data_IF_767142807613
#
_entry.id   IF_767142807613
#
_cell.length_a   1.000
_cell.length_b   1.000
_cell.length_c   1.000
_cell.angle_alpha   90.00
_cell.angle_beta   90.00
_cell.angle_gamma   90.00
#
_symmetry.space_group_name_H-M   'P 1'
#
loop_
_entity.id
_entity.type
_entity.pdbx_description
1 polymer ?
#
# COMPACT_ATOMS: atom_id res chain seq x y z
N UNK A 1 -26.03 45.23 -33.03
CA UNK A 1 -25.76 46.81 -32.00
C UNK A 1 -24.52 46.92 -31.86
N UNK A 2 -24.03 47.88 -31.91
CA UNK A 2 -22.39 47.95 -31.12
C UNK A 2 -22.08 47.66 -29.87
N UNK A 3 -21.20 46.33 -30.04
CA UNK A 3 -20.34 46.20 -28.54
C UNK A 3 -19.69 47.04 -28.22
N UNK A 4 -19.68 47.60 -26.86
CA UNK A 4 -18.64 48.16 -26.08
C UNK A 4 -18.11 47.64 -25.03
N UNK A 5 -16.80 48.01 -24.51
CA UNK A 5 -16.25 47.44 -23.46
C UNK A 5 -16.72 47.39 -22.15
N UNK A 6 -17.54 48.75 -22.16
CA UNK A 6 -18.74 49.20 -21.10
C UNK A 6 -19.74 47.20 -20.98
N UNK A 7 -20.63 46.76 -22.48
CA UNK A 7 -21.44 46.31 -22.39
C UNK A 7 -20.64 45.00 -21.88
N UNK A 8 -19.24 44.39 -22.49
CA UNK A 8 -19.12 43.50 -21.66
C UNK A 8 -18.33 43.44 -20.44
N UNK A 9 -17.89 44.58 -19.78
CA UNK A 9 -17.75 44.60 -18.39
C UNK A 9 -19.01 44.34 -17.30
N UNK A 10 -20.03 44.93 -17.85
CA UNK A 10 -21.27 44.53 -17.23
C UNK A 10 -21.37 43.15 -17.37
N UNK A 11 -21.27 42.19 -18.13
CA UNK A 11 -21.72 41.09 -18.61
C UNK A 11 -20.76 39.56 -18.25
N UNK A 12 -19.69 40.35 -17.91
CA UNK A 12 -18.81 39.60 -17.18
C UNK A 12 -18.46 39.57 -15.57
N UNK A 13 -18.61 40.79 -15.37
CA UNK A 13 -18.99 41.24 -13.94
C UNK A 13 -17.40 41.95 -13.95
N UNK A 14 -16.62 42.42 -14.76
CA UNK A 14 -15.70 43.16 -14.57
C UNK A 14 -15.16 44.69 -14.89
N UNK A 15 -14.58 45.59 -14.01
CA UNK A 15 -14.18 46.51 -14.54
C UNK A 15 -13.68 46.90 -15.81
N UNK A 16 -14.54 47.99 -16.86
CA UNK A 16 -14.06 48.93 -18.02
C UNK A 16 -12.74 48.89 -18.02
N UNK A 17 -11.81 49.23 -17.28
CA UNK A 17 -10.65 49.84 -17.58
C UNK A 17 -9.32 47.88 -17.47
N UNK A 18 -10.11 47.09 -16.49
CA UNK A 18 -9.21 45.70 -16.49
C UNK A 18 -9.70 44.93 -18.10
N UNK A 19 -11.04 45.34 -18.94
CA UNK A 19 -10.88 44.88 -20.21
C UNK A 19 -9.98 45.81 -21.06
N UNK A 20 -9.88 46.76 -20.99
CA UNK A 20 -9.30 48.02 -21.72
C UNK A 20 -8.04 47.74 -21.72
N UNK A 21 -7.06 47.72 -20.37
CA UNK A 21 -5.73 47.71 -20.27
C UNK A 21 -4.91 46.04 -20.38
N UNK A 22 -5.89 45.03 -19.51
CA UNK A 22 -5.74 43.68 -19.56
C UNK A 22 -5.76 42.69 -20.45
N UNK A 23 -7.18 42.71 -20.98
CA UNK A 23 -7.80 41.99 -22.21
C UNK A 23 -7.21 42.43 -23.75
N UNK A 24 -7.28 43.99 -23.95
CA UNK A 24 -6.34 44.64 -25.28
C UNK A 24 -5.24 43.98 -24.98
N UNK A 25 -4.34 44.42 -24.01
CA UNK A 25 -2.76 43.62 -24.25
C UNK A 25 -2.79 42.15 -24.25
N UNK A 26 -3.87 41.44 -24.09
CA UNK A 26 -3.59 40.18 -24.41
C UNK A 26 -4.02 39.38 -25.59
N UNK A 27 -4.43 39.93 -26.53
CA UNK A 27 -4.70 40.24 -28.25
C UNK A 27 -6.62 40.10 -28.58
N UNK A 28 -7.30 40.72 -27.13
CA UNK A 28 -8.29 40.68 -27.33
C UNK A 28 -8.74 41.64 -28.90
N UNK A 29 -10.26 40.96 -29.61
CA UNK A 29 -10.61 41.72 -30.89
C UNK A 29 -10.99 42.92 -30.32
N UNK A 30 -11.15 44.53 -31.11
CA UNK A 30 -11.56 45.55 -30.72
C UNK A 30 -13.35 45.30 -30.73
N UNK A 31 -14.15 45.44 -30.11
CA UNK A 31 -15.53 45.23 -30.03
C UNK A 31 -16.26 46.21 -30.84
N UNK A 32 -15.79 47.10 -31.05
CA UNK A 32 -15.76 48.58 -32.56
C UNK A 32 -15.68 47.61 -33.13
N UNK A 33 -14.88 46.74 -33.92
CA UNK A 33 -14.17 46.27 -35.39
C UNK A 33 -14.43 44.95 -35.54
N UNK A 34 -14.72 44.33 -34.56
CA UNK A 34 -14.84 42.86 -34.64
C UNK A 34 -15.89 42.16 -34.23
N UNK A 35 -16.75 40.91 -34.86
CA UNK A 35 -18.32 40.39 -34.96
C UNK A 35 -18.05 40.02 -33.60
N UNK A 36 -19.44 40.22 -32.85
CA UNK A 36 -19.69 40.33 -31.16
C UNK A 36 -19.32 38.44 -30.59
N UNK A 37 -19.26 37.53 -31.65
CA UNK A 37 -18.95 36.00 -31.86
C UNK A 37 -17.55 36.03 -31.47
N UNK A 38 -16.99 36.71 -32.17
CA UNK A 38 -15.63 36.49 -32.37
C UNK A 38 -14.77 36.73 -30.27
N UNK A 39 -15.17 37.88 -30.24
CA UNK A 39 -15.25 39.01 -28.90
C UNK A 39 -15.59 37.42 -27.84
N UNK A 40 -16.92 36.77 -28.27
CA UNK A 40 -17.16 36.31 -26.96
C UNK A 40 -16.28 35.13 -26.69
N UNK A 41 -15.70 34.47 -28.09
CA UNK A 41 -15.13 32.96 -28.27
C UNK A 41 -13.57 33.66 -27.83
N UNK A 42 -12.98 34.34 -28.15
CA UNK A 42 -11.56 34.33 -27.07
C UNK A 42 -11.94 34.95 -25.63
N UNK A 43 -13.01 35.92 -24.97
CA UNK A 43 -13.28 35.57 -24.08
C UNK A 43 -13.40 34.37 -22.83
N UNK A 44 -13.98 33.38 -23.91
CA UNK A 44 -14.18 32.15 -23.45
C UNK A 44 -13.26 31.00 -23.30
N UNK A 45 -12.05 31.42 -24.35
CA UNK A 45 -10.73 30.40 -24.28
C UNK A 45 -9.86 31.09 -23.68
N UNK A 46 -9.65 32.54 -23.61
CA UNK A 46 -8.76 32.79 -22.99
C UNK A 46 -8.72 33.38 -21.62
N UNK A 47 -9.96 33.65 -21.13
CA UNK A 47 -10.40 33.90 -19.85
C UNK A 47 -11.33 32.99 -18.97
N UNK A 48 -12.16 31.98 -19.53
CA UNK A 48 -13.21 31.41 -18.45
C UNK A 48 -12.49 30.03 -19.03
N UNK A 49 -11.91 29.54 -19.92
CA UNK A 49 -11.03 27.97 -19.73
C UNK A 49 -10.08 27.77 -18.90
N UNK A 50 -8.87 28.65 -18.59
CA UNK A 50 -8.37 28.30 -17.79
C UNK A 50 -8.26 28.53 -16.54
N UNK A 51 -9.29 29.68 -15.92
CA UNK A 51 -9.89 29.41 -14.54
C UNK A 51 -10.70 28.09 -14.13
N UNK A 52 -11.12 27.11 -15.16
CA UNK A 52 -11.97 25.57 -15.43
C UNK A 52 -10.55 25.24 -15.26
N UNK A 53 -9.91 25.09 -16.01
CA UNK A 53 -8.30 24.53 -16.23
C UNK A 53 -7.75 24.51 -14.95
N UNK A 54 -7.53 25.24 -14.30
CA UNK A 54 -7.08 25.47 -12.99
C UNK A 54 -7.70 24.53 -11.59
N UNK A 55 -8.75 24.15 -11.85
CA UNK A 55 -9.61 23.63 -11.00
C UNK A 55 -9.08 22.00 -11.54
N UNK A 56 -8.79 21.70 -12.87
CA UNK A 56 -8.55 20.22 -13.12
C UNK A 56 -7.01 19.95 -13.02
N UNK A 57 -6.07 21.24 -12.74
CA UNK A 57 -4.62 20.94 -12.46
C UNK A 57 -4.78 20.72 -11.21
N UNK A 58 -4.88 21.46 -9.97
CA UNK A 58 -5.30 20.98 -8.74
C UNK A 58 -5.64 19.70 -7.92
N UNK A 59 -6.75 19.52 -8.88
CA UNK A 59 -7.13 18.09 -9.01
C UNK A 59 -6.11 17.26 -9.16
N UNK A 60 -5.66 17.23 -10.29
CA UNK A 60 -4.25 16.13 -10.39
C UNK A 60 -3.34 16.51 -10.25
N UNK A 61 -2.82 17.67 -9.73
CA UNK A 61 -1.67 17.48 -8.32
C UNK A 61 -2.28 17.03 -6.80
N UNK A 62 -3.50 17.20 -6.35
CA UNK A 62 -3.89 16.56 -5.19
C UNK A 62 -3.35 14.76 -5.42
N UNK A 63 -4.38 14.45 -6.89
CA UNK A 63 -4.37 12.73 -7.17
C UNK A 63 -2.83 12.09 -7.22
N UNK A 64 -2.00 12.90 -7.93
CA UNK A 64 -0.29 12.87 -7.40
C UNK A 64 0.34 12.89 -6.32
N UNK A 65 -0.22 14.13 -5.53
CA UNK A 65 0.40 13.75 -4.14
C UNK A 65 -0.26 12.93 -3.33
N UNK A 66 -1.05 12.40 -3.60
CA UNK A 66 -2.04 10.91 -2.85
C UNK A 66 -1.50 10.14 -3.19
N UNK A 67 -0.83 9.74 -4.98
CA UNK A 67 0.47 8.76 -5.44
C UNK A 67 1.27 8.97 -4.63
N UNK A 68 1.60 9.71 -5.12
CA UNK A 68 3.51 10.01 -4.26
C UNK A 68 3.49 9.52 -2.59
N UNK A 69 2.77 9.80 -2.18
CA UNK A 69 2.33 9.70 -0.50
C UNK A 69 2.31 8.35 -0.39
N UNK A 70 1.60 7.35 -0.85
CA UNK A 70 1.04 5.74 -0.83
C UNK A 70 2.54 5.27 -1.31
N UNK A 71 3.48 5.60 -2.23
CA UNK A 71 4.21 5.51 -3.18
C UNK A 71 5.32 5.24 -1.74
N UNK A 72 5.75 6.49 -1.17
CA UNK A 72 7.09 6.55 0.02
C UNK A 72 6.14 5.43 0.83
N UNK A 73 4.93 5.46 1.54
CA UNK A 73 4.68 4.51 2.84
C UNK A 73 5.18 3.47 2.12
N UNK A 74 5.20 2.69 1.13
CA UNK A 74 4.66 1.26 0.47
C UNK A 74 6.61 1.62 0.58
N UNK A 75 7.42 2.23 0.52
CA UNK A 75 8.55 2.06 0.14
C UNK A 75 9.50 1.82 1.72
N UNK A 76 8.18 2.72 3.22
CA UNK A 76 9.04 3.05 4.56
C UNK A 76 8.18 1.22 5.03
N UNK A 77 7.29 0.69 4.73
CA UNK A 77 6.90 -0.54 4.76
C UNK A 77 7.67 -1.34 4.51
N UNK A 78 8.57 -1.43 3.70
CA UNK A 78 9.87 -2.47 2.57
C UNK A 78 11.08 -2.40 3.54
N UNK A 79 11.21 -1.33 4.06
CA UNK A 79 12.48 -1.14 4.48
C UNK A 79 12.40 -1.56 5.66
N UNK A 80 10.88 -1.44 6.74
CA UNK A 80 10.90 -2.42 7.96
C UNK A 80 10.59 -3.25 8.01
N UNK A 81 10.56 -3.98 6.73
CA UNK A 81 10.43 -5.61 6.55
C UNK A 81 12.11 -5.95 6.38
N UNK A 82 12.64 -5.10 5.83
CA UNK A 82 14.10 -5.60 5.76
C UNK A 82 14.20 -5.33 7.38
N UNK A 83 14.16 -4.49 7.96
CA UNK A 83 14.99 -4.60 8.89
C UNK A 83 14.09 -5.07 10.28
N UNK A 84 13.54 -6.37 10.03
CA UNK A 84 12.99 -7.52 10.71
C UNK A 84 12.22 -6.45 11.29
N UNK A 85 11.87 -5.62 12.07
CA UNK A 85 10.93 -5.40 12.63
C UNK A 85 9.06 -5.22 12.09
N UNK A 86 9.00 -5.94 10.93
CA UNK A 86 7.63 -6.22 10.75
C UNK A 86 7.52 -7.40 9.99
N UNK A 87 6.81 -8.08 10.55
CA UNK A 87 6.22 -9.43 10.20
C UNK A 87 5.07 -9.68 9.55
N UNK A 88 4.96 -10.09 8.38
CA UNK A 88 3.85 -9.97 7.53
C UNK A 88 2.76 -11.06 8.62
N UNK A 89 1.67 -10.56 8.87
CA UNK A 89 0.65 -11.20 9.26
C UNK A 89 0.15 -12.57 8.96
N UNK A 90 0.08 -12.55 7.47
CA UNK A 90 -0.01 -13.59 6.93
C UNK A 90 0.96 -15.17 7.39
N UNK A 91 2.53 -14.44 7.63
CA UNK A 91 3.55 -15.74 7.88
C UNK A 91 3.14 -15.80 9.36
N UNK A 92 2.78 -14.93 10.14
CA UNK A 92 2.50 -15.42 11.49
C UNK A 92 0.97 -15.81 11.95
N UNK A 93 -0.06 -15.76 10.93
CA UNK A 93 -1.28 -16.89 11.08
C UNK A 93 -1.08 -18.31 10.51
N UNK A 94 -0.16 -18.46 9.74
CA UNK A 94 0.13 -19.67 9.00
C UNK A 94 1.18 -20.61 10.02
N UNK A 95 2.15 -19.75 11.00
CA UNK A 95 2.79 -20.42 11.40
C UNK A 95 2.42 -20.85 12.88
N UNK A 96 1.37 -20.03 13.47
CA UNK A 96 0.30 -20.21 14.52
C UNK A 96 -0.76 -21.43 14.26
N UNK A 97 -1.14 -21.33 12.58
CA UNK A 97 -2.30 -22.70 12.33
C UNK A 97 -1.29 -23.74 12.80
N UNK A 98 0.02 -23.90 12.04
CA UNK A 98 0.93 -25.11 11.53
C UNK A 98 1.12 -25.54 13.35
N UNK A 99 1.32 -24.57 14.24
CA UNK A 99 1.72 -24.92 15.07
C UNK A 99 0.95 -25.29 16.01
N UNK A 100 -0.79 -25.08 16.08
CA UNK A 100 -2.27 -25.40 16.39
C UNK A 100 -2.35 -26.94 16.14
N UNK A 101 -1.83 -27.11 14.67
CA UNK A 101 -2.32 -28.55 13.95
C UNK A 101 -1.49 -29.25 14.35
N UNK A 102 -0.11 -29.07 14.80
CA UNK A 102 1.15 -30.23 15.04
C UNK A 102 0.58 -30.25 16.46
N UNK A 103 0.44 -29.69 17.68
CA UNK A 103 -0.20 -30.04 18.40
C UNK A 103 -0.93 -30.86 18.43
N UNK A 104 -2.43 -30.47 18.10
CA UNK A 104 -3.60 -31.53 17.60
C UNK A 104 -3.02 -32.68 17.58
N UNK A 105 -2.39 -33.26 16.52
CA UNK A 105 -1.15 -34.01 15.74
C UNK A 105 -0.89 -34.54 17.12
N UNK A 106 -0.14 -34.33 17.76
CA UNK A 106 0.63 -34.85 18.81
C UNK A 106 -0.22 -35.53 20.01
N UNK A 107 -1.14 -34.87 20.27
CA UNK A 107 -2.62 -35.27 21.07
C UNK A 107 -3.12 -36.59 21.10
N UNK A 108 -3.52 -36.20 19.36
CA UNK A 108 -4.50 -37.93 18.28
C UNK A 108 -3.55 -39.06 18.66
N UNK A 109 -2.13 -38.94 19.15
CA UNK A 109 -0.72 -39.88 19.10
C UNK A 109 -1.03 -40.57 20.59
N UNK A 110 -1.34 -39.63 21.38
CA UNK A 110 -1.25 -40.14 22.40
C UNK A 110 -1.85 -42.03 22.89
N UNK A 111 -3.53 -41.92 22.64
CA UNK A 111 -3.93 -43.18 23.02
C UNK A 111 -3.17 -44.49 22.28
N UNK A 112 -2.14 -43.87 21.03
CA UNK A 112 -1.78 -45.16 20.13
C UNK A 112 -0.39 -45.64 20.33
N UNK A 113 0.27 -44.44 21.15
CA UNK A 113 1.27 -44.52 22.69
C UNK A 113 1.21 -45.51 23.41
N UNK A 114 0.11 -45.00 24.10
CA UNK A 114 0.11 -45.50 25.54
C UNK A 114 -1.23 -46.48 25.79
N UNK A 115 -1.40 -46.96 24.51
CA UNK A 115 -2.98 -48.20 25.03
C UNK A 115 -2.07 -49.43 25.82
N UNK A 116 -0.81 -50.14 25.44
CA UNK A 116 -0.36 -51.10 25.77
C UNK A 116 -0.21 -50.93 27.44
N UNK A 117 0.62 -49.87 27.64
CA UNK A 117 1.20 -48.95 29.06
C UNK A 117 -0.85 -49.35 30.03
N UNK A 118 -2.33 -48.36 29.24
CA UNK A 118 -2.97 -48.45 30.13
C UNK A 118 -3.66 -49.77 29.94
N UNK A 119 -3.14 -50.71 29.31
CA UNK A 119 -3.61 -51.70 29.43
C UNK A 119 -3.48 -53.06 30.29
N UNK A 120 -1.83 -52.70 30.77
CA UNK A 120 -1.25 -53.14 31.57
C UNK A 120 -1.66 -53.10 32.89
N UNK A 121 -2.38 -52.14 33.32
CA UNK A 121 -2.66 -51.23 34.67
C UNK A 121 -4.23 -51.74 35.42
N UNK A 122 -3.41 -52.57 36.48
CA UNK A 122 -5.14 -53.06 36.71
C UNK A 122 -6.50 -51.92 37.56
N UNK A 123 -5.72 -50.95 37.76
CA UNK A 123 -6.27 -49.76 38.74
C UNK A 123 -6.70 -48.40 38.15
N UNK A 124 -7.39 -47.75 38.64
CA UNK A 124 -8.33 -46.65 37.60
C UNK A 124 -7.25 -45.22 37.85
N UNK A 125 -6.94 -45.65 39.39
CA UNK A 125 -5.99 -44.15 39.96
C UNK A 125 -4.47 -44.32 38.51
N UNK A 126 -3.92 -45.64 38.74
CA UNK A 126 -3.02 -45.62 38.06
C UNK A 126 -3.13 -45.42 36.75
N UNK A 127 -4.03 -45.43 35.85
CA UNK A 127 -4.37 -45.19 34.39
C UNK A 127 -4.07 -43.77 34.36
N UNK A 128 -4.99 -43.22 35.50
CA UNK A 128 -5.37 -41.65 35.06
C UNK A 128 -3.39 -40.97 35.38
N UNK A 129 -3.31 -41.53 36.16
CA UNK A 129 -1.58 -40.94 36.22
C UNK A 129 -0.51 -41.50 35.19
N UNK A 130 -1.04 -42.53 34.72
CA UNK A 130 -0.53 -42.66 33.64
C UNK A 130 -0.19 -41.40 32.05
N UNK A 131 -1.54 -41.10 32.04
CA UNK A 131 -2.19 -40.55 31.28
C UNK A 131 -1.92 -39.08 31.19
N UNK A 132 -2.06 -38.41 32.28
CA UNK A 132 -1.76 -37.22 32.91
C UNK A 132 0.11 -37.34 32.53
N UNK A 133 0.78 -38.10 33.00
CA UNK A 133 2.30 -38.28 32.83
C UNK A 133 2.91 -37.80 31.63
N UNK A 134 2.01 -39.00 30.54
CA UNK A 134 2.30 -38.54 28.86
C UNK A 134 1.57 -37.48 28.35
N UNK A 135 0.46 -36.55 29.02
CA UNK A 135 0.40 -35.74 28.30
C UNK A 135 0.69 -34.70 28.79
N UNK A 136 1.35 -34.48 29.62
CA UNK A 136 2.60 -33.87 30.15
C UNK A 136 3.61 -33.51 29.44
N UNK A 137 4.11 -34.72 29.26
CA UNK A 137 5.37 -35.13 28.15
C UNK A 137 5.24 -34.29 26.62
N UNK A 138 4.32 -34.93 26.04
CA UNK A 138 3.88 -34.61 24.84
C UNK A 138 3.17 -32.76 24.84
N UNK A 139 3.03 -32.51 25.71
CA UNK A 139 2.53 -30.82 25.98
C UNK A 139 4.14 -30.29 26.02
N UNK A 140 5.04 -30.76 26.99
CA UNK A 140 6.51 -30.22 26.82
C UNK A 140 7.11 -30.26 25.81
N UNK A 141 6.73 -31.59 25.36
CA UNK A 141 8.40 -31.46 23.85
C UNK A 141 7.10 -30.75 22.74
N UNK A 142 6.05 -30.40 22.74
CA UNK A 142 5.07 -29.25 21.81
C UNK A 142 6.47 -28.08 22.25
N UNK A 143 6.16 -27.29 24.06
CA UNK A 143 5.85 -26.32 24.25
C UNK A 143 7.93 -25.72 24.29
N UNK A 144 8.60 -26.59 23.80
CA UNK A 144 9.87 -26.77 23.62
C UNK A 144 10.05 -25.47 22.27
N UNK A 145 9.45 -25.43 21.26
CA UNK A 145 9.72 -24.66 20.07
C UNK A 145 9.74 -23.29 20.42
N UNK A 146 11.32 -23.40 19.99
CA UNK A 146 11.71 -21.78 20.24
C UNK A 146 12.00 -21.29 18.72
N UNK A 147 11.17 -20.34 18.16
CA UNK A 147 10.57 -19.70 16.85
C UNK A 147 12.25 -19.16 16.65
N UNK A 148 12.96 -19.89 15.32
CA UNK A 148 13.93 -19.56 14.87
C UNK A 148 13.41 -19.04 13.45
N UNK A 149 13.57 -17.81 13.14
CA UNK A 149 13.49 -17.29 11.83
C UNK A 149 14.44 -17.80 10.92
N UNK A 150 14.05 -18.13 9.99
CA UNK A 150 14.45 -18.92 8.75
C UNK A 150 16.05 -17.78 8.54
N UNK A 151 16.99 -18.65 8.64
CA UNK A 151 18.46 -17.96 8.63
C UNK A 151 18.04 -17.71 7.01
N UNK A 152 18.35 -16.43 6.19
CA UNK A 152 18.85 -16.61 4.87
C UNK A 152 19.93 -16.96 4.51
N UNK A 153 20.03 -18.28 3.94
CA UNK A 153 21.37 -19.01 3.65
C UNK A 153 21.71 -17.98 2.56
N UNK A 154 22.81 -17.32 2.74
CA UNK A 154 23.28 -16.06 1.81
C UNK A 154 24.18 -17.45 0.94
N UNK A 155 23.44 -17.99 0.04
CA UNK A 155 24.08 -18.43 -0.95
C UNK A 155 24.27 -17.70 -2.24
N UNK A 156 25.27 -16.70 -2.06
CA UNK A 156 26.09 -15.60 -2.80
C UNK A 156 27.34 -17.09 -2.51
N UNK A 157 27.70 -18.31 -3.65
CA UNK A 157 28.54 -18.60 -4.15
C UNK A 157 29.39 -17.41 -4.70
N UNK A 158 30.50 -16.86 -4.15
CA UNK A 158 31.30 -16.03 -5.00
C UNK A 158 31.53 -17.00 -6.27
N UNK A 159 31.25 -16.27 -7.67
CA UNK A 159 31.91 -16.51 -8.97
C UNK A 159 32.84 -15.65 -8.82
N UNK A 160 34.28 -16.25 -8.52
CA UNK A 160 35.10 -15.59 -8.77
C UNK A 160 35.59 -16.12 -10.62
N UNK A 161 35.14 -15.14 -11.09
CA UNK A 161 35.50 -14.87 -12.81
C UNK A 161 36.62 -14.61 -12.84
N UNK A 162 37.55 -15.81 -12.53
CA UNK A 162 39.18 -15.59 -12.80
C UNK A 162 38.99 -15.67 -14.83
N UNK A 163 39.08 -13.89 -14.89
CA UNK A 163 39.57 -13.79 -16.49
C UNK A 163 41.48 -14.14 -16.07
N UNK A 164 41.15 -15.58 -16.84
CA UNK A 164 42.47 -15.45 -17.29
C UNK A 164 42.66 -14.72 -18.45
N UNK A 165 43.74 -13.56 -18.47
CA UNK A 165 44.27 -13.12 -19.81
C UNK A 165 45.08 -14.44 -20.19
N UNK A 166 44.87 -14.67 -21.58
CA UNK A 166 45.88 -15.37 -22.69
C UNK A 166 45.21 -15.04 -23.81
N UNK A 167 46.77 -14.12 -23.89
CA UNK A 167 46.96 -13.97 -26.09
C UNK A 167 46.75 -13.15 -26.78
#
# INVERSE_FOLDING_TARGET
MALSYRSIAKQYGYDESTIRQSWAKKGMPDPKSSTELEVRQWIVTNILNPLRDTDTQEQIQRERLRKLTAEAEQAEISVRQCMDELIEITVVQNELSAFLKRIRDHLRTIPNKTYLELFEQEKAIDIKRVLQSRIDEVLNECGRFNYEPPQEENNKEDEYTEDKEDN
#
